data_IF_375207540462
#
_entry.id   IF_375207540462
#
_cell.length_a   1.000
_cell.length_b   1.000
_cell.length_c   1.000
_cell.angle_alpha   90.00
_cell.angle_beta   90.00
_cell.angle_gamma   90.00
#
_symmetry.space_group_name_H-M   'P 1'
#
loop_
_entity.id
_entity.type
_entity.pdbx_description
1 polymer ?
#
# COMPACT_ATOMS: atom_id res chain seq x y z
N UNK A 1 23.97 -10.23 -30.80
CA UNK A 1 23.59 -10.37 -29.32
C UNK A 1 22.99 -8.50 -28.48
N UNK A 2 21.98 -8.26 -28.82
CA UNK A 2 21.91 -6.89 -28.13
C UNK A 2 21.02 -7.28 -26.68
N UNK A 3 21.87 -6.49 -25.58
CA UNK A 3 21.02 -6.76 -24.12
C UNK A 3 20.60 -5.36 -24.56
N UNK A 4 19.33 -5.48 -23.78
CA UNK A 4 18.35 -4.66 -24.03
C UNK A 4 18.39 -3.39 -21.89
N UNK A 5 18.79 -2.35 -23.04
CA UNK A 5 19.56 -1.09 -21.94
C UNK A 5 18.72 -0.98 -21.02
N UNK A 6 19.23 -1.38 -19.64
CA UNK A 6 18.31 -0.62 -18.50
C UNK A 6 17.71 0.57 -18.68
N UNK A 7 16.59 0.79 -18.34
CA UNK A 7 15.96 2.38 -18.31
C UNK A 7 17.18 2.95 -17.03
N UNK A 8 17.78 3.51 -17.28
CA UNK A 8 18.23 4.56 -16.91
C UNK A 8 17.96 5.57 -16.79
N UNK A 9 16.71 5.91 -16.14
CA UNK A 9 15.70 7.10 -15.66
C UNK A 9 16.88 8.23 -15.26
N UNK A 10 16.85 9.04 -16.17
CA UNK A 10 18.06 10.13 -15.77
C UNK A 10 17.72 10.98 -14.27
N UNK A 11 18.41 11.43 -13.79
CA UNK A 11 18.24 11.78 -12.23
C UNK A 11 17.63 12.78 -12.39
N UNK A 12 17.81 13.81 -13.70
CA UNK A 12 16.91 14.70 -13.62
C UNK A 12 15.47 14.47 -13.17
N UNK A 13 15.12 13.20 -14.73
CA UNK A 13 13.54 12.87 -14.63
C UNK A 13 13.08 11.79 -13.40
N UNK A 14 13.90 12.11 -12.43
CA UNK A 14 13.53 11.11 -11.10
C UNK A 14 13.55 12.24 -10.40
N UNK A 15 14.02 13.14 -10.14
CA UNK A 15 13.86 14.38 -9.64
C UNK A 15 12.43 14.92 -9.58
N UNK A 16 12.34 15.48 -10.99
CA UNK A 16 11.18 15.83 -11.73
C UNK A 16 9.93 14.93 -11.18
N UNK A 17 9.84 13.57 -11.23
CA UNK A 17 8.91 12.79 -10.59
C UNK A 17 8.48 13.22 -9.04
N UNK A 18 9.54 13.17 -8.77
CA UNK A 18 9.61 13.05 -6.91
C UNK A 18 9.26 14.02 -6.54
N UNK A 19 9.51 15.64 -7.12
CA UNK A 19 9.04 16.79 -6.96
C UNK A 19 7.32 16.85 -7.36
N UNK A 20 7.03 16.28 -8.38
CA UNK A 20 5.64 16.36 -8.35
C UNK A 20 4.98 14.97 -7.71
N UNK A 21 5.50 13.95 -7.36
CA UNK A 21 4.31 12.96 -6.22
C UNK A 21 4.61 13.93 -5.05
N UNK A 22 5.90 14.27 -4.59
CA UNK A 22 5.28 14.98 -3.45
C UNK A 22 4.13 16.00 -2.84
N UNK A 23 3.91 16.83 -3.87
CA UNK A 23 2.56 17.76 -3.53
C UNK A 23 1.32 16.96 -2.93
N UNK A 24 1.59 15.71 -3.19
CA UNK A 24 0.49 14.59 -2.61
C UNK A 24 0.37 14.28 -1.15
N UNK A 25 1.69 14.49 -0.72
CA UNK A 25 1.88 13.63 0.91
C UNK A 25 2.36 15.24 1.74
N UNK A 26 1.82 14.93 3.27
CA UNK A 26 1.66 15.60 3.93
C UNK A 26 2.57 14.82 5.19
N UNK A 27 3.98 15.75 5.80
CA UNK A 27 4.70 14.85 6.98
C UNK A 27 4.00 15.90 8.36
N UNK A 28 3.43 14.95 8.93
CA UNK A 28 2.94 15.46 10.37
C UNK A 28 3.55 14.36 11.41
N UNK A 29 4.68 15.09 11.83
CA UNK A 29 5.21 13.96 12.80
C UNK A 29 4.69 12.59 13.62
N UNK A 30 4.72 11.61 13.95
CA UNK A 30 5.45 10.77 12.62
C UNK A 30 5.06 10.31 11.40
N UNK A 31 3.97 10.95 10.97
CA UNK A 31 2.96 9.91 10.57
C UNK A 31 2.89 10.93 9.47
N UNK A 32 3.37 9.76 8.15
CA UNK A 32 2.92 10.57 7.05
C UNK A 32 1.34 10.36 6.12
N UNK A 33 1.24 11.56 5.33
CA UNK A 33 -0.52 11.34 5.18
C UNK A 33 -0.39 11.69 3.64
N UNK A 34 -1.33 10.95 2.94
CA UNK A 34 -1.26 11.22 1.03
C UNK A 34 -2.40 11.51 0.76
N UNK A 35 -2.94 12.54 0.35
CA UNK A 35 -4.15 13.01 -0.48
C UNK A 35 -4.67 12.47 -1.91
N UNK A 36 -6.19 11.96 -1.84
CA UNK A 36 -6.29 11.09 -2.80
C UNK A 36 -7.52 12.00 -3.48
N UNK A 37 -7.45 11.52 -4.96
CA UNK A 37 -8.60 12.26 -5.62
C UNK A 37 -10.22 11.37 -5.45
N UNK A 38 -10.03 10.89 -4.40
CA UNK A 38 -11.83 10.54 -3.45
C UNK A 38 -11.93 11.70 -2.79
N UNK A 39 -11.02 12.71 -2.24
CA UNK A 39 -11.34 13.37 -1.29
C UNK A 39 -10.68 13.26 0.17
N UNK A 40 -10.32 11.03 0.24
CA UNK A 40 -9.86 11.07 1.16
C UNK A 40 -8.43 10.85 1.88
N UNK A 41 -8.36 11.44 2.53
CA UNK A 41 -6.69 11.45 3.18
C UNK A 41 -6.56 9.92 4.07
N UNK A 42 -5.34 9.27 3.24
CA UNK A 42 -5.20 8.25 4.23
C UNK A 42 -3.75 8.27 4.86
N UNK A 43 -3.69 7.73 6.08
CA UNK A 43 -2.51 7.14 6.83
C UNK A 43 -1.85 6.65 6.05
N UNK A 44 -0.22 7.22 5.97
CA UNK A 44 0.62 5.94 5.87
C UNK A 44 0.97 5.01 6.85
N UNK A 45 1.21 3.45 6.59
CA UNK A 45 1.43 2.63 7.32
C UNK A 45 2.87 2.38 7.67
N UNK A 46 3.43 2.34 8.31
CA UNK A 46 4.88 2.31 8.92
C UNK A 46 5.53 0.49 8.13
N UNK A 47 6.17 0.29 7.52
CA UNK A 47 6.56 -0.75 6.87
C UNK A 47 6.60 -2.63 7.81
N UNK A 48 6.62 -2.13 8.99
CA UNK A 48 6.55 -3.00 10.44
C UNK A 48 5.32 -2.95 11.04
N UNK A 49 4.35 -2.42 10.33
CA UNK A 49 2.96 -2.28 11.08
C UNK A 49 1.45 -2.77 9.94
N UNK A 50 2.19 -3.21 9.11
CA UNK A 50 1.25 -3.43 7.79
C UNK A 50 0.48 -4.43 7.82
N UNK A 51 1.59 -5.55 9.12
CA UNK A 51 0.97 -7.20 9.01
C UNK A 51 -0.20 -6.94 9.96
N UNK A 52 -0.07 -6.51 11.57
CA UNK A 52 -0.91 -6.21 12.38
C UNK A 52 -2.50 -5.89 11.43
N UNK A 53 -1.98 -4.95 10.64
CA UNK A 53 -3.32 -4.31 9.84
C UNK A 53 -4.10 -5.42 9.54
N UNK A 54 -3.37 -6.34 8.53
CA UNK A 54 -3.98 -7.11 7.62
C UNK A 54 -4.41 -8.20 8.94
N UNK A 55 -3.46 -8.65 9.67
CA UNK A 55 -4.54 -9.54 10.80
C UNK A 55 -5.44 -8.85 11.11
N UNK A 56 -5.70 -7.75 11.81
CA UNK A 56 -7.25 -7.17 12.30
C UNK A 56 -8.20 -7.56 11.63
N UNK A 57 -8.05 -7.13 9.93
CA UNK A 57 -9.56 -7.23 9.13
C UNK A 57 -9.32 -8.56 8.67
N UNK A 58 -8.39 -9.25 8.67
CA UNK A 58 -8.54 -10.98 8.28
C UNK A 58 -9.61 -11.90 9.12
N UNK A 59 -9.33 -11.55 10.62
CA UNK A 59 -9.56 -12.46 11.82
C UNK A 59 -10.81 -11.42 12.01
N UNK A 60 -11.15 -10.52 12.01
CA UNK A 60 -12.90 -9.79 11.91
C UNK A 60 -13.98 -10.41 11.51
N UNK A 61 -14.48 -10.83 12.75
CA UNK A 61 -15.84 -12.25 12.38
C UNK A 61 -17.04 -11.82 11.93
N UNK A 62 -17.00 -12.15 10.72
CA UNK A 62 -18.28 -11.94 9.48
C UNK A 62 -18.06 -13.03 8.40
N UNK A 63 -18.82 -13.74 8.12
CA UNK A 63 -19.17 -14.91 7.35
C UNK A 63 -18.51 -14.67 6.18
N UNK A 64 -17.78 -15.49 5.22
CA UNK A 64 -17.16 -15.05 3.90
C UNK A 64 -15.85 -15.27 3.96
N UNK A 65 -15.05 -16.34 2.92
CA UNK A 65 -14.12 -16.15 2.13
C UNK A 65 -13.82 -14.52 1.62
N UNK A 66 -13.11 -13.98 2.02
CA UNK A 66 -12.83 -12.37 1.80
C UNK A 66 -11.36 -12.57 1.01
N UNK A 67 -11.00 -12.87 -0.34
CA UNK A 67 -9.56 -12.38 -0.64
C UNK A 67 -8.79 -11.38 -0.36
N UNK A 68 -8.02 -11.10 -1.43
CA UNK A 68 -7.20 -10.05 -0.78
C UNK A 68 -7.39 -9.06 -1.33
N UNK A 69 -8.25 -8.67 -2.45
CA UNK A 69 -9.16 -7.56 -2.81
C UNK A 69 -9.98 -6.95 -1.83
N UNK A 70 -10.79 -7.41 -1.10
CA UNK A 70 -11.56 -7.06 0.36
C UNK A 70 -10.64 -6.91 1.72
N UNK A 71 -9.97 -7.52 1.62
CA UNK A 71 -8.78 -6.72 2.88
C UNK A 71 -8.34 -5.50 2.37
N UNK A 72 -7.67 -5.35 1.13
CA UNK A 72 -7.20 -4.33 0.95
C UNK A 72 -8.23 -2.92 0.61
N UNK A 73 -9.34 -2.88 0.06
CA UNK A 73 -10.39 -2.36 -0.06
C UNK A 73 -10.69 -1.96 1.47
N UNK A 74 -10.68 -2.27 2.86
CA UNK A 74 -11.12 -2.21 4.10
C UNK A 74 -9.92 -1.59 4.50
N UNK A 75 -9.41 -1.62 4.50
CA UNK A 75 -7.82 -0.79 4.89
C UNK A 75 -7.43 -0.01 4.49
N UNK A 76 -8.05 0.71 3.23
CA UNK A 76 -8.14 2.07 2.31
C UNK A 76 -9.64 2.89 2.84
N UNK A 77 -10.76 2.20 3.12
CA UNK A 77 -11.81 2.37 3.42
C UNK A 77 -11.54 3.03 5.01
N UNK A 78 -10.86 2.64 5.59
CA UNK A 78 -10.58 2.66 7.39
C UNK A 78 -9.24 4.24 7.46
N UNK A 79 -9.18 4.64 5.83
CA UNK A 79 -7.68 5.54 5.91
C UNK A 79 -6.68 5.38 6.07
N UNK A 80 -6.32 3.76 5.47
CA UNK A 80 -4.84 3.68 5.93
C UNK A 80 -4.10 3.23 4.43
N UNK A 81 -2.89 3.59 4.34
CA UNK A 81 -2.23 3.15 3.09
C UNK A 81 -0.88 2.49 3.24
N UNK A 82 0.09 2.09 2.11
CA UNK A 82 1.11 2.01 1.93
C UNK A 82 1.48 1.50 0.76
N UNK A 83 2.43 1.53 -0.09
CA UNK A 83 2.94 1.59 -1.31
C UNK A 83 2.53 0.16 -1.76
N UNK A 84 2.32 -0.49 -0.98
CA UNK A 84 2.71 -2.18 -1.80
C UNK A 84 1.40 -3.12 -1.07
N UNK A 85 0.32 -2.13 -0.44
CA UNK A 85 -0.79 -2.62 -0.34
C UNK A 85 -1.51 -3.96 -0.74
N UNK A 86 -1.49 -4.07 -2.71
CA UNK A 86 -2.23 -4.58 -2.92
C UNK A 86 -1.46 -5.93 -2.58
N UNK A 87 -0.02 -6.29 -3.01
CA UNK A 87 0.95 -7.37 -3.25
C UNK A 87 0.72 -7.72 -1.66
N UNK A 88 0.86 -6.95 -0.44
CA UNK A 88 0.97 -7.62 0.59
C UNK A 88 0.08 -8.12 0.93
N UNK A 89 -1.26 -7.93 0.91
CA UNK A 89 -2.95 -8.87 1.12
C UNK A 89 -2.84 -9.88 0.30
N UNK A 90 -2.25 -9.98 -0.89
CA UNK A 90 -2.31 -11.22 -1.56
C UNK A 90 -1.45 -12.02 -1.46
N UNK A 91 0.07 -11.87 -0.83
CA UNK A 91 0.66 -12.68 -0.27
C UNK A 91 0.13 -12.95 1.05
N UNK A 92 -0.56 -12.35 1.95
CA UNK A 92 -1.10 -12.65 3.07
C UNK A 92 -2.40 -13.69 3.03
N UNK A 93 -3.01 -13.31 2.53
CA UNK A 93 -4.11 -13.99 2.14
C UNK A 93 -3.75 -15.50 1.32
N UNK A 94 -3.10 -15.69 0.65
CA UNK A 94 -1.76 -16.98 0.31
C UNK A 94 -1.64 -17.67 0.98
N UNK A 95 -1.05 -17.28 2.39
CA UNK A 95 -0.19 -17.73 3.20
C UNK A 95 -1.70 -18.06 4.01
N UNK A 96 -2.61 -17.95 4.23
CA UNK A 96 -3.35 -18.19 5.61
C UNK A 96 -3.92 -18.62 4.83
N UNK A 97 -4.94 -19.49 3.44
CA UNK A 97 -5.47 -20.34 2.56
C UNK A 97 -4.88 -21.37 2.69
N UNK A 98 -3.14 -21.27 2.65
CA UNK A 98 -2.72 -22.73 2.34
C UNK A 98 -2.29 -23.37 4.02
N UNK A 99 -3.07 -22.72 4.86
CA UNK A 99 -3.00 -22.51 6.41
C UNK A 99 -4.06 -23.28 6.66
N UNK A 100 -5.21 -22.96 6.59
CA UNK A 100 -6.45 -23.51 6.87
C UNK A 100 -6.51 -24.95 5.99
#
# INVERSE_FOLDING_TARGET
MKFPCCFHIPARAYKEKLESEAKYYVWDNPYLWRFYNDQITRKSIPGDKFLLVLHFYHFAPRGGHYGSTWTTQKVLDCGFYWPTIYRDAHKFVLTYEQCQ
#
